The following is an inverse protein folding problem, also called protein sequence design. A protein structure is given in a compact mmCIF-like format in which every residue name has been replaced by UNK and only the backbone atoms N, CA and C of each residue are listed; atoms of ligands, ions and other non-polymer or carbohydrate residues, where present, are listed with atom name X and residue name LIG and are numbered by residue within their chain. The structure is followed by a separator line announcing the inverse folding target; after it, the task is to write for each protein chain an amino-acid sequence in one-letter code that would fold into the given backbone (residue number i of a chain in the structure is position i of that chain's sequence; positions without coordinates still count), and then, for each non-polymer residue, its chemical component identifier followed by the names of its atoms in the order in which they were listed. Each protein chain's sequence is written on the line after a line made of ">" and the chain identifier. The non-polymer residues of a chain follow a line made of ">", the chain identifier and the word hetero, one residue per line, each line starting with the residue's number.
data_IF_748879016359
#
_entry.id   IF_748879016359
#
_cell.length_a   1.000
_cell.length_b   1.000
_cell.length_c   1.000
_cell.angle_alpha   90.00
_cell.angle_beta   90.00
_cell.angle_gamma   90.00
#
_symmetry.space_group_name_H-M   'P 1'
#
loop_
_entity.id
_entity.type
_entity.pdbx_description
1 polymer ?
#
# COMPACT_ATOMS: atom_id res chain seq x y z
N UNK A 1 2.21 -12.08 -13.79
CA UNK A 1 2.83 -12.49 -12.86
C UNK A 1 3.86 -13.47 -12.63
N UNK A 2 4.60 -13.58 -13.98
CA UNK A 2 5.77 -14.24 -14.01
C UNK A 2 7.27 -12.90 -12.62
N UNK A 3 6.73 -11.73 -13.11
CA UNK A 3 7.79 -11.39 -12.60
C UNK A 3 7.42 -11.02 -10.97
N UNK A 4 6.50 -11.22 -10.18
CA UNK A 4 6.40 -10.67 -9.03
C UNK A 4 6.12 -12.51 -8.32
N UNK A 5 6.28 -13.46 -8.94
CA UNK A 5 5.98 -14.54 -8.57
C UNK A 5 7.15 -14.42 -7.26
N UNK A 6 8.75 -14.46 -7.66
CA UNK A 6 9.36 -14.93 -6.18
C UNK A 6 8.79 -13.90 -4.90
N UNK A 7 8.08 -13.08 -5.29
CA UNK A 7 7.19 -12.39 -4.04
C UNK A 7 6.70 -13.00 -3.14
N UNK A 8 5.29 -13.43 -4.39
CA UNK A 8 4.34 -14.55 -3.84
C UNK A 8 5.11 -15.89 -2.91
N UNK A 9 5.99 -16.17 -3.56
CA UNK A 9 6.67 -16.95 -2.93
C UNK A 9 7.02 -17.22 -1.74
N UNK A 10 7.67 -15.93 -1.38
CA UNK A 10 8.13 -15.45 -0.20
C UNK A 10 7.29 -15.11 0.70
N UNK A 11 5.91 -14.37 0.31
CA UNK A 11 5.11 -13.84 1.42
C UNK A 11 3.91 -15.23 1.22
N UNK A 12 3.88 -16.14 0.81
CA UNK A 12 2.96 -17.52 0.83
C UNK A 12 1.72 -17.00 1.18
N UNK A 13 0.58 -16.44 0.47
CA UNK A 13 -0.44 -15.88 0.91
C UNK A 13 -1.72 -17.19 1.25
N UNK A 14 -2.57 -17.03 1.77
CA UNK A 14 -3.38 -17.55 1.75
C UNK A 14 -4.60 -17.52 0.89
N UNK A 15 -4.66 -16.07 0.73
CA UNK A 15 -5.61 -15.60 -0.15
C UNK A 15 -5.41 -13.81 -0.92
N UNK A 16 -5.26 -13.74 -2.22
CA UNK A 16 -4.62 -12.38 -2.42
C UNK A 16 -5.54 -11.73 -2.85
N UNK A 17 -5.93 -10.37 -1.87
CA UNK A 17 -7.10 -9.79 -2.03
C UNK A 17 -7.10 -8.55 -3.72
N UNK A 18 -5.58 -7.68 -3.85
CA UNK A 18 -5.54 -7.09 -5.15
C UNK A 18 -3.83 -6.97 -4.98
N UNK A 19 -3.44 -7.08 -6.24
CA UNK A 19 -2.47 -6.25 -7.05
C UNK A 19 -2.31 -5.13 -7.70
N UNK A 20 -1.46 -4.50 -7.08
CA UNK A 20 -1.73 -3.14 -8.32
C UNK A 20 -0.70 -1.94 -8.27
N UNK A 21 -0.08 -2.21 -9.46
CA UNK A 21 0.83 -1.35 -9.76
C UNK A 21 0.58 0.60 -9.98
N UNK A 22 1.57 1.12 -9.09
CA UNK A 22 1.36 2.86 -8.92
C UNK A 22 2.56 3.68 -9.26
N UNK A 23 2.05 4.05 -10.32
CA UNK A 23 3.18 5.23 -11.36
C UNK A 23 2.71 6.22 -11.01
N UNK A 24 3.97 7.04 -10.50
CA UNK A 24 4.21 8.61 -9.66
C UNK A 24 4.94 9.55 -10.59
N UNK A 25 4.50 10.26 -11.48
CA UNK A 25 5.97 10.76 -12.12
C UNK A 25 6.61 12.13 -11.43
N UNK A 26 7.74 12.45 -11.76
CA UNK A 26 8.39 13.37 -11.02
C UNK A 26 8.20 14.60 -11.16
N UNK A 27 8.19 15.63 -9.63
CA UNK A 27 7.33 16.61 -9.41
C UNK A 27 8.83 17.47 -8.84
N UNK A 28 8.64 18.62 -8.79
CA UNK A 28 9.65 19.36 -8.10
C UNK A 28 9.94 19.52 -7.36
N UNK A 29 8.92 19.08 -6.08
CA UNK A 29 8.94 18.73 -4.97
C UNK A 29 8.36 17.92 -4.00
N UNK A 30 8.76 16.99 -3.20
CA UNK A 30 8.06 15.87 -2.77
C UNK A 30 6.78 16.38 -2.58
N UNK A 31 5.54 15.57 -3.04
CA UNK A 31 4.27 15.91 -2.71
C UNK A 31 4.31 14.41 -1.88
N UNK A 32 3.64 14.60 -0.86
CA UNK A 32 3.02 13.63 0.12
C UNK A 32 1.79 13.73 0.00
N UNK A 33 0.99 12.23 -0.24
CA UNK A 33 -0.05 12.31 -0.49
C UNK A 33 -1.19 11.85 0.53
N UNK A 34 -2.20 12.06 0.32
CA UNK A 34 -3.35 11.73 1.96
C UNK A 34 -3.05 10.55 2.19
N UNK A 35 -3.00 10.73 4.03
CA UNK A 35 -3.03 9.33 4.64
C UNK A 35 -4.11 8.65 4.57
N UNK A 36 -4.19 7.47 4.17
CA UNK A 36 -5.06 6.52 3.98
C UNK A 36 -4.92 4.66 4.70
N UNK A 37 -6.05 4.59 4.97
CA UNK A 37 -5.79 2.80 5.30
C UNK A 37 -6.34 1.67 3.56
N UNK A 38 -5.87 0.62 3.75
CA UNK A 38 -6.11 0.06 2.64
C UNK A 38 -7.28 -0.82 2.53
N UNK A 39 -8.75 -0.46 2.24
CA UNK A 39 -10.09 -1.14 2.07
C UNK A 39 -10.44 -0.86 3.79
N UNK A 40 -11.45 -0.12 3.77
CA UNK A 40 -12.47 0.08 4.63
C UNK A 40 -13.72 -0.44 4.13
N UNK A 41 -13.94 -1.91 3.84
CA UNK A 41 -14.95 -2.24 2.95
C UNK A 41 -16.48 -1.34 3.86
N UNK A 42 -16.53 -1.60 5.11
CA UNK A 42 -17.63 -0.99 5.90
C UNK A 42 -17.99 0.51 5.41
N UNK A 43 -16.76 1.22 5.20
CA UNK A 43 -16.96 2.87 4.87
C UNK A 43 -17.80 2.97 3.54
N UNK A 44 -17.87 1.50 2.39
CA UNK A 44 -17.88 1.38 1.28
C UNK A 44 -19.57 1.02 0.84
N UNK A 45 -19.92 0.18 2.57
CA UNK A 45 -21.49 -0.44 2.30
C UNK A 45 -22.15 0.70 2.47
N UNK A 46 -22.82 1.98 1.82
CA UNK A 46 -23.70 2.94 2.38
C UNK A 46 -24.96 2.41 2.37
N UNK A 47 -25.46 1.14 3.12
CA UNK A 47 -26.69 0.45 3.11
C UNK A 47 -27.34 1.60 4.14
N UNK A 48 -28.91 1.81 3.96
CA UNK A 48 -28.78 2.58 5.11
C UNK A 48 -29.63 1.87 6.31
N UNK A 49 -29.01 0.63 6.25
CA UNK A 49 -29.37 -0.27 7.59
C UNK A 49 -28.24 -0.71 8.54
N UNK A 50 -26.82 -0.32 7.22
CA UNK A 50 -25.50 -0.72 7.98
C UNK A 50 -25.55 0.50 9.29
N UNK A 51 -25.15 -0.05 10.30
CA UNK A 51 -24.81 0.84 11.85
C UNK A 51 -23.08 1.12 11.52
N UNK A 52 -22.91 2.09 11.96
CA UNK A 52 -21.75 3.03 11.71
C UNK A 52 -20.85 2.46 12.97
N UNK A 53 -21.35 1.91 14.18
CA UNK A 53 -20.81 1.71 15.36
C UNK A 53 -19.97 0.16 14.88
N UNK A 54 -20.56 -0.30 13.45
CA UNK A 54 -19.86 -1.83 13.08
C UNK A 54 -18.74 -1.74 12.00
N UNK A 55 -18.52 -0.17 10.69
CA UNK A 55 -18.39 -0.11 10.02
C UNK A 55 -16.48 -0.45 10.12
N UNK A 56 -15.65 0.15 11.50
CA UNK A 56 -14.73 -0.10 11.44
C UNK A 56 -13.79 -1.37 12.17
N UNK A 57 -15.19 -2.66 12.18
CA UNK A 57 -14.61 -3.52 13.13
C UNK A 57 -14.61 -4.51 12.02
N UNK A 58 -14.96 -4.97 10.89
CA UNK A 58 -15.46 -5.45 9.60
C UNK A 58 -14.52 -5.75 8.53
N UNK A 59 -13.40 -4.41 8.78
CA UNK A 59 -13.08 -4.29 7.06
C UNK A 59 -11.79 -4.80 6.60
N UNK A 60 -11.04 -4.89 7.24
CA UNK A 60 -9.72 -5.38 6.85
C UNK A 60 -8.85 -6.12 7.90
N UNK A 61 -9.60 -6.79 9.18
CA UNK A 61 -8.87 -7.34 10.10
C UNK A 61 -7.81 -8.56 9.26
N UNK A 62 -6.62 -8.67 10.01
CA UNK A 62 -6.09 -9.90 9.59
C UNK A 62 -5.28 -9.48 8.25
N UNK A 63 -5.76 -8.36 7.29
CA UNK A 63 -5.01 -8.42 6.06
C UNK A 63 -3.60 -7.45 5.99
N UNK A 64 -2.59 -8.04 5.21
CA UNK A 64 -1.50 -7.61 5.04
C UNK A 64 -1.06 -6.78 3.92
N UNK A 65 -0.75 -5.51 3.57
CA UNK A 65 -0.47 -4.37 2.50
C UNK A 65 1.15 -5.08 2.39
N UNK A 66 1.36 -4.86 1.39
CA UNK A 66 2.62 -5.31 1.02
C UNK A 66 2.99 -4.60 0.18
N UNK A 67 4.47 -3.48 0.34
CA UNK A 67 4.81 -2.33 -0.62
C UNK A 67 5.99 -2.81 -1.40
N UNK A 68 6.07 -2.99 -2.54
CA UNK A 68 7.51 -3.55 -3.19
C UNK A 68 7.75 -2.34 -4.43
N UNK A 69 8.64 -2.06 -3.86
CA UNK A 69 9.33 -0.78 -4.60
C UNK A 69 10.36 -1.20 -5.72
N UNK A 70 10.24 -0.89 -7.03
CA UNK A 70 10.54 -1.51 -8.10
C UNK A 70 11.88 -0.51 -8.50
N UNK A 71 12.04 0.68 -8.41
CA UNK A 71 12.91 1.71 -8.17
C UNK A 71 13.17 2.27 -7.06
N UNK A 72 14.89 2.72 -7.36
CA UNK A 72 15.44 3.72 -6.28
C UNK A 72 15.18 5.30 -6.70
N UNK A 73 14.46 5.92 -5.33
CA UNK A 73 14.64 7.27 -5.14
C UNK A 73 13.97 8.07 -4.13
N UNK A 74 13.87 9.24 -4.00
CA UNK A 74 13.47 9.99 -3.01
C UNK A 74 12.43 9.80 -2.16
N UNK A 75 11.55 9.42 -3.17
CA UNK A 75 10.13 9.33 -2.62
C UNK A 75 10.41 8.18 -1.56
N UNK A 76 9.13 8.03 -0.70
CA UNK A 76 8.77 7.54 0.37
C UNK A 76 7.53 6.90 0.73
N UNK A 77 7.90 6.06 1.45
CA UNK A 77 6.03 5.39 2.24
C UNK A 77 6.38 6.49 3.24
N UNK A 78 5.61 6.77 4.12
CA UNK A 78 5.09 7.16 5.51
C UNK A 78 4.53 6.11 6.15
N UNK A 79 4.56 5.81 7.33
CA UNK A 79 3.97 4.90 8.40
C UNK A 79 4.28 5.71 9.49
N UNK A 80 3.28 6.26 9.94
CA UNK A 80 3.32 7.31 11.27
C UNK A 80 4.43 8.35 11.01
N UNK A 81 5.21 8.20 12.12
CA UNK A 81 6.20 9.07 11.75
C UNK A 81 7.80 8.09 11.08
N UNK A 82 7.30 7.15 10.44
CA UNK A 82 8.43 6.59 10.05
C UNK A 82 8.27 6.70 8.09
N UNK A 83 9.39 7.04 7.76
CA UNK A 83 9.93 7.70 6.07
C UNK A 83 10.80 6.14 5.76
N UNK A 84 10.20 5.43 4.77
CA UNK A 84 10.70 4.23 4.23
C UNK A 84 11.04 4.73 3.00
N UNK A 85 11.99 4.49 2.47
CA UNK A 85 12.58 5.40 0.76
C UNK A 85 12.62 4.29 0.26
N UNK A 86 12.13 4.68 -0.95
CA UNK A 86 12.12 3.49 -2.42
C UNK A 86 13.41 3.23 -2.58
N UNK A 87 13.79 1.65 -2.72
CA UNK A 87 14.99 1.27 -2.58
C UNK A 87 14.74 -0.38 -3.48
N UNK A 88 15.29 0.02 -4.88
CA UNK A 88 15.03 -1.01 -5.55
C UNK A 88 14.81 -2.76 -4.86
N UNK A 89 14.23 -3.57 -5.15
CA UNK A 89 14.05 -4.45 -4.74
C UNK A 89 13.53 -4.73 -3.50
N UNK A 90 12.99 -3.89 -2.68
CA UNK A 90 12.78 -3.75 -1.01
C UNK A 90 11.59 -3.93 -1.16
N UNK A 91 10.79 -5.10 -0.39
CA UNK A 91 9.33 -4.98 0.23
C UNK A 91 8.68 -5.06 1.80
N UNK A 92 7.87 -3.91 1.89
CA UNK A 92 7.79 -2.99 3.09
C UNK A 92 6.12 -3.64 3.40
N UNK A 93 5.67 -4.85 4.45
CA UNK A 93 4.87 -4.99 4.93
C UNK A 93 4.22 -4.57 6.50
N UNK A 94 3.10 -4.46 6.41
CA UNK A 94 2.63 -4.01 7.46
C UNK A 94 0.90 -4.11 7.35
N UNK A 95 0.50 -3.97 8.46
CA UNK A 95 -1.16 -4.06 8.60
C UNK A 95 -2.08 -3.27 7.36
N UNK A 96 -2.89 -3.97 6.96
CA UNK A 96 -3.93 -3.11 6.19
C UNK A 96 -4.70 -1.58 7.01
N UNK A 97 -5.03 -2.23 8.18
CA UNK A 97 -5.39 -0.94 8.90
C UNK A 97 -4.39 0.34 9.47
N UNK A 98 -3.04 0.29 8.81
CA UNK A 98 -2.37 0.99 9.38
C UNK A 98 -2.53 2.12 8.27
N UNK A 99 -2.91 3.93 8.86
CA UNK A 99 -2.71 4.64 8.19
C UNK A 99 -1.05 4.83 7.35
N UNK A 100 -1.29 4.85 5.87
CA UNK A 100 -0.05 5.14 5.58
C UNK A 100 0.04 5.85 4.50
N UNK A 101 1.07 6.61 3.76
CA UNK A 101 0.43 7.75 2.67
C UNK A 101 1.88 7.17 1.44
N UNK A 102 2.10 7.40 0.21
CA UNK A 102 2.88 7.25 -0.30
C UNK A 102 3.90 8.93 -1.24
N UNK A 103 4.11 8.92 -1.57
CA UNK A 103 5.27 10.39 -2.35
C UNK A 103 5.66 10.53 -3.71
N UNK A 104 5.34 11.03 -4.45
CA UNK A 104 6.49 11.53 -5.44
C UNK A 104 7.98 11.21 -5.10
N UNK A 105 8.45 11.58 -6.26
CA UNK A 105 9.83 12.21 -6.19
C UNK A 105 10.77 13.05 -7.30
N UNK A 106 11.51 13.41 -6.78
CA UNK A 106 12.36 14.68 -7.41
C UNK A 106 13.64 14.10 -7.96
N UNK A 107 13.68 13.11 -8.36
CA UNK A 107 15.33 12.69 -8.49
C UNK A 107 15.14 11.67 -9.34
N UNK A 108 13.76 11.35 -9.74
CA UNK A 108 13.89 10.13 -10.88
C UNK A 108 12.20 10.60 -11.54
N UNK A 109 12.86 10.30 -12.88
CA UNK A 109 11.39 10.59 -14.15
C UNK A 109 9.94 10.08 -13.43
N UNK A 110 9.98 8.94 -12.83
CA UNK A 110 8.84 7.99 -12.12
C UNK A 110 9.08 7.27 -11.10
N UNK A 111 8.33 7.19 -10.23
CA UNK A 111 8.59 6.13 -8.93
C UNK A 111 7.18 5.20 -9.37
N UNK A 112 7.80 3.91 -8.93
CA UNK A 112 7.20 2.89 -9.24
C UNK A 112 6.80 1.84 -8.23
N UNK A 113 5.76 1.38 -8.27
CA UNK A 113 5.62 0.92 -6.34
C UNK A 113 4.14 -0.57 -7.07
N UNK A 114 4.73 -1.67 -6.12
CA UNK A 114 3.41 -2.46 -6.43
C UNK A 114 2.76 -2.92 -5.15
N UNK A 115 1.83 -2.87 -4.65
CA UNK A 115 0.69 -2.87 -3.65
C UNK A 115 0.41 -4.19 -3.26
N UNK A 116 0.55 -5.06 -2.46
CA UNK A 116 0.08 -6.50 -2.57
C UNK A 116 -1.33 -6.01 -1.38
N UNK A 117 -2.22 -6.25 -1.26
CA UNK A 117 -3.45 -6.53 -0.28
C UNK A 117 -3.59 -8.27 -0.01
N UNK A 118 -3.26 -9.13 1.22
CA UNK A 118 -3.30 -10.50 1.53
C UNK A 118 -3.66 -10.54 2.06
N UNK A 119 -4.39 -11.87 2.92
CA UNK A 119 -4.51 -12.56 3.69
C UNK A 119 -2.78 -13.70 4.16
N UNK A 120 -2.78 -13.71 5.22
CA UNK A 120 -1.49 -14.06 5.41
C UNK A 120 -1.33 -15.93 5.64
#
# INVERSE_FOLDING_TARGET
>A
IGFIQPIIEKIKPTAIVRIKANLLTKTDKIIVHEPHTDFNIADKLEVGTVNKKHRSHTSVKGMVTGVYYINTCNGYTQIGKKKIHSEENKLVLFDSSTYHSGTTCTDQNRRIVINFNYYP
#
